data_IF_102478664701
#
_entry.id   IF_102478664701
#
_cell.length_a   1.000
_cell.length_b   1.000
_cell.length_c   1.000
_cell.angle_alpha   90.00
_cell.angle_beta   90.00
_cell.angle_gamma   90.00
#
_symmetry.space_group_name_H-M   'P 1'
#
loop_
_entity.id
_entity.type
_entity.pdbx_description
1 polymer ?
#
# COMPACT_ATOMS: atom_id res chain seq x y z
N UNK A 1 -7.01 39.70 -21.08
CA UNK A 1 -6.87 38.30 -20.27
C UNK A 1 -7.12 36.98 -21.34
N UNK A 2 -6.33 36.11 -21.02
CA UNK A 2 -6.12 35.21 -22.40
C UNK A 2 -6.98 34.00 -21.76
N UNK A 3 -7.73 33.20 -22.39
CA UNK A 3 -8.85 32.62 -22.26
C UNK A 3 -8.65 31.20 -20.90
N UNK A 4 -9.33 31.79 -20.21
CA UNK A 4 -9.16 30.46 -18.83
C UNK A 4 -9.67 29.41 -19.21
N UNK A 5 -10.54 28.84 -20.25
CA UNK A 5 -10.59 27.62 -20.89
C UNK A 5 -9.49 27.14 -21.55
N UNK A 6 -8.29 27.66 -22.39
CA UNK A 6 -7.57 27.35 -23.50
C UNK A 6 -6.58 26.66 -22.14
N UNK A 7 -6.25 26.87 -21.29
CA UNK A 7 -5.54 26.70 -19.83
C UNK A 7 -5.74 25.06 -19.16
N UNK A 8 -7.30 24.85 -19.73
CA UNK A 8 -8.17 23.68 -18.92
C UNK A 8 -7.92 22.43 -19.89
N UNK A 9 -7.92 23.08 -21.31
CA UNK A 9 -8.13 22.01 -22.64
C UNK A 9 -6.61 21.15 -22.40
N UNK A 10 -5.41 21.71 -21.82
CA UNK A 10 -4.32 20.77 -21.92
C UNK A 10 -3.63 19.94 -20.73
N UNK A 11 -5.01 19.83 -20.03
CA UNK A 11 -4.60 19.04 -18.68
C UNK A 11 -5.30 17.96 -18.87
N UNK A 12 -6.02 17.68 -19.79
CA UNK A 12 -6.64 16.03 -19.95
C UNK A 12 -5.72 15.18 -20.57
N UNK A 13 -5.19 16.05 -20.93
CA UNK A 13 -4.16 14.62 -22.05
C UNK A 13 -3.10 13.98 -21.16
N UNK A 14 -3.05 14.26 -19.70
CA UNK A 14 -1.95 13.58 -19.04
C UNK A 14 -1.87 12.15 -19.09
N UNK A 15 -1.20 11.12 -19.43
CA UNK A 15 -1.36 9.72 -19.46
C UNK A 15 -1.81 8.91 -17.91
N UNK A 16 -3.13 8.30 -18.11
CA UNK A 16 -3.38 7.82 -16.88
C UNK A 16 -4.46 8.01 -16.29
N UNK A 17 -5.31 9.40 -16.96
CA UNK A 17 -6.38 9.82 -16.26
C UNK A 17 -7.78 9.98 -17.67
N UNK A 18 -7.26 9.81 -18.97
CA UNK A 18 -8.36 9.67 -20.14
C UNK A 18 -8.54 8.66 -20.75
N UNK A 19 -9.42 7.50 -20.13
CA UNK A 19 -10.18 6.51 -21.04
C UNK A 19 -11.20 6.12 -20.60
N UNK A 20 -12.26 5.52 -21.47
CA UNK A 20 -13.27 5.24 -21.04
C UNK A 20 -13.00 3.90 -20.70
N UNK A 21 -12.20 3.04 -20.99
CA UNK A 21 -11.66 1.83 -20.52
C UNK A 21 -11.10 1.83 -18.99
N UNK A 22 -10.29 2.47 -18.27
CA UNK A 22 -10.29 3.30 -17.12
C UNK A 22 -11.39 3.25 -16.38
N UNK A 23 -12.42 3.87 -16.84
CA UNK A 23 -13.56 4.26 -16.42
C UNK A 23 -14.37 2.85 -16.17
N UNK A 24 -14.84 2.24 -17.58
CA UNK A 24 -15.35 1.11 -17.40
C UNK A 24 -14.40 0.21 -16.10
N UNK A 25 -13.67 -0.32 -16.31
CA UNK A 25 -12.49 -1.01 -15.15
C UNK A 25 -12.57 -0.80 -14.10
N UNK A 26 -12.59 0.60 -13.55
CA UNK A 26 -13.13 1.32 -12.29
C UNK A 26 -14.54 0.80 -11.93
N UNK A 27 -15.24 1.16 -12.79
CA UNK A 27 -16.80 0.85 -12.44
C UNK A 27 -16.78 -0.68 -12.43
N UNK A 28 -17.00 -1.50 -13.10
CA UNK A 28 -16.45 -2.68 -13.00
C UNK A 28 -15.57 -3.35 -12.22
N UNK A 29 -14.76 -3.00 -11.45
CA UNK A 29 -14.49 -3.13 -10.19
C UNK A 29 -15.30 -2.89 -8.87
N UNK A 30 -15.83 -2.04 -9.01
CA UNK A 30 -16.93 -1.60 -7.74
C UNK A 30 -17.98 -2.01 -7.79
N UNK A 31 -18.30 -2.77 -8.89
CA UNK A 31 -19.66 -3.85 -9.45
C UNK A 31 -18.96 -4.98 -8.36
N UNK A 32 -17.86 -5.12 -8.67
CA UNK A 32 -17.81 -6.82 -8.45
C UNK A 32 -17.40 -6.73 -7.13
N UNK A 33 -17.09 -5.30 -6.03
CA UNK A 33 -17.05 -5.68 -4.97
C UNK A 33 -18.12 -5.72 -4.23
N UNK A 34 -18.76 -4.91 -4.79
CA UNK A 34 -20.35 -4.69 -4.29
C UNK A 34 -21.35 -6.00 -4.40
N UNK A 35 -20.96 -6.77 -5.53
CA UNK A 35 -21.64 -7.88 -5.97
C UNK A 35 -21.24 -9.19 -5.17
N UNK A 36 -19.96 -9.46 -5.05
CA UNK A 36 -19.16 -10.34 -4.64
C UNK A 36 -19.50 -10.95 -3.06
N UNK A 37 -20.63 -10.21 -1.82
CA UNK A 37 -20.57 -10.81 -1.04
C UNK A 37 -22.25 -10.88 -1.10
N UNK A 38 -23.00 -10.48 -2.04
CA UNK A 38 -24.39 -11.42 -2.44
C UNK A 38 -24.10 -11.95 -3.45
N UNK A 39 -23.39 -12.28 -4.01
CA UNK A 39 -23.49 -13.57 -5.09
C UNK A 39 -23.12 -14.86 -4.29
N UNK A 40 -22.66 -14.84 -3.06
CA UNK A 40 -21.94 -16.22 -2.53
C UNK A 40 -22.14 -15.99 -0.78
N UNK A 41 -22.99 -17.01 -0.37
CA UNK A 41 -22.96 -17.95 0.81
C UNK A 41 -21.62 -18.38 1.59
N UNK A 42 -20.49 -18.34 0.79
CA UNK A 42 -19.59 -18.85 1.64
C UNK A 42 -18.74 -17.80 2.36
N UNK A 43 -18.95 -18.07 3.87
CA UNK A 43 -18.58 -16.61 4.83
C UNK A 43 -16.74 -16.93 4.57
N UNK A 44 -16.31 -17.94 4.25
CA UNK A 44 -15.28 -18.05 4.33
C UNK A 44 -14.60 -17.42 3.46
N UNK A 45 -14.29 -17.67 2.18
CA UNK A 45 -14.20 -16.86 0.89
C UNK A 45 -14.24 -15.60 0.80
N UNK A 46 -15.41 -14.91 1.37
CA UNK A 46 -15.73 -13.52 1.45
C UNK A 46 -14.94 -13.15 2.22
N UNK A 47 -14.66 -13.34 3.49
CA UNK A 47 -13.69 -13.48 4.25
C UNK A 47 -12.02 -12.81 4.17
N UNK A 48 -11.78 -14.14 3.26
CA UNK A 48 -10.47 -14.31 2.46
C UNK A 48 -10.26 -13.42 1.76
N UNK A 49 -11.19 -12.82 0.52
CA UNK A 49 -11.47 -11.72 0.42
C UNK A 49 -11.13 -10.07 0.63
N UNK A 50 -11.47 -10.28 1.49
CA UNK A 50 -11.53 -8.54 2.75
C UNK A 50 -10.25 -8.54 3.09
N UNK A 51 -9.78 -9.29 3.32
CA UNK A 51 -8.05 -9.51 3.54
C UNK A 51 -7.35 -9.55 2.57
N UNK A 52 -7.64 -9.75 1.67
CA UNK A 52 -7.13 -9.18 0.36
C UNK A 52 -7.27 -7.81 -0.18
N UNK A 53 -8.35 -7.44 -0.31
CA UNK A 53 -8.82 -5.66 -0.08
C UNK A 53 -8.18 -5.25 0.62
N UNK A 54 -7.35 -5.00 2.21
CA UNK A 54 -6.92 -4.83 2.93
C UNK A 54 -5.23 -4.67 1.80
N UNK A 55 -4.73 -5.83 1.89
CA UNK A 55 -3.67 -5.78 1.02
C UNK A 55 -3.25 -4.74 -0.60
N UNK A 56 -4.71 -4.97 -0.57
CA UNK A 56 -4.96 -3.79 -1.95
C UNK A 56 -4.73 -2.57 -1.52
N UNK A 57 -5.24 -1.78 0.02
CA UNK A 57 -5.14 -0.51 0.22
C UNK A 57 -3.55 -0.54 0.47
N UNK A 58 -2.86 -1.57 0.97
CA UNK A 58 -1.61 -1.76 1.26
C UNK A 58 -0.43 -1.46 -0.42
N UNK A 59 -0.96 -2.38 -0.97
CA UNK A 59 -0.39 -1.74 -2.36
C UNK A 59 -0.63 -0.52 -3.31
N UNK A 60 -1.88 0.55 -2.58
CA UNK A 60 -1.97 1.44 -3.31
C UNK A 60 -1.19 2.59 -2.79
N UNK A 61 -1.05 2.38 -1.05
CA UNK A 61 -0.05 3.68 -0.53
C UNK A 61 1.68 3.03 -1.47
N UNK A 62 1.97 1.78 -1.78
CA UNK A 62 3.21 2.07 -2.74
C UNK A 62 3.45 2.45 -3.80
N UNK A 63 2.25 2.16 -4.71
CA UNK A 63 1.84 2.71 -5.47
C UNK A 63 1.73 4.57 -6.26
N UNK A 64 1.39 4.95 -4.94
CA UNK A 64 1.34 6.57 -4.65
C UNK A 64 2.48 7.05 -4.58
N UNK A 65 4.10 6.25 -3.85
CA UNK A 65 5.12 6.79 -3.68
C UNK A 65 5.79 6.60 -4.88
N UNK A 66 5.82 5.41 -5.54
CA UNK A 66 6.52 4.77 -6.71
C UNK A 66 6.12 5.03 -7.94
N UNK A 67 4.98 4.47 -7.88
CA UNK A 67 3.96 4.43 -9.07
C UNK A 67 4.01 6.09 -10.21
N UNK A 68 3.63 6.79 -8.96
CA UNK A 68 3.23 8.19 -9.12
C UNK A 68 4.30 9.06 -9.11
N UNK A 69 5.47 9.01 -7.86
CA UNK A 69 6.37 9.76 -7.31
C UNK A 69 7.99 9.33 -8.23
N UNK A 70 7.62 8.19 -8.20
CA UNK A 70 8.98 7.48 -8.76
C UNK A 70 9.84 7.81 -7.56
N UNK A 71 9.38 7.08 -6.55
CA UNK A 71 10.29 6.98 -5.30
C UNK A 71 10.20 5.46 -5.04
N UNK A 72 10.99 5.02 -5.37
CA UNK A 72 11.69 3.18 -4.87
C UNK A 72 11.73 3.09 -4.03
N UNK A 73 10.93 2.03 -2.69
CA UNK A 73 10.98 2.39 -1.19
C UNK A 73 10.76 0.73 -0.97
N UNK A 74 11.75 0.31 -0.06
CA UNK A 74 11.31 -1.16 0.56
C UNK A 74 10.87 -0.95 1.84
N UNK A 75 10.31 0.38 2.46
CA UNK A 75 10.23 0.15 4.25
C UNK A 75 8.90 0.46 3.93
N UNK A 76 8.28 0.17 3.02
CA UNK A 76 6.57 0.42 3.03
C UNK A 76 6.03 -0.73 4.27
N UNK A 77 6.70 -2.03 4.19
CA UNK A 77 5.67 -3.16 5.14
C UNK A 77 6.42 -2.77 6.83
N UNK A 78 7.26 -1.55 7.09
CA UNK A 78 7.53 -1.33 8.11
C UNK A 78 6.41 -0.56 8.80
N UNK A 79 5.70 0.67 7.70
CA UNK A 79 4.45 1.12 8.31
C UNK A 79 3.36 0.30 8.46
N UNK A 80 3.30 -0.92 7.71
CA UNK A 80 1.56 -1.69 7.34
C UNK A 80 1.94 -2.87 8.69
N UNK A 81 3.06 -3.62 8.74
CA UNK A 81 3.45 -4.04 10.06
C UNK A 81 3.83 -3.57 11.04
N UNK A 82 4.15 -2.67 11.33
CA UNK A 82 4.54 -1.60 12.15
C UNK A 82 3.25 -1.05 13.00
N UNK A 83 2.42 -0.63 12.38
CA UNK A 83 0.85 -0.09 12.86
C UNK A 83 0.39 -1.76 13.32
N UNK A 84 0.69 -2.72 12.62
CA UNK A 84 0.07 -4.24 13.50
C UNK A 84 0.71 -4.67 14.55
N UNK A 85 2.16 -4.29 15.27
CA UNK A 85 3.00 -4.08 16.07
C UNK A 85 2.53 -3.02 17.29
N UNK A 86 1.76 -2.07 16.80
CA UNK A 86 1.55 -0.84 17.61
C UNK A 86 -0.13 -1.29 18.43
N UNK A 87 -0.75 -2.10 17.45
CA UNK A 87 -2.17 -2.74 17.86
C UNK A 87 -1.64 -3.65 18.59
N UNK A 88 -0.94 -4.78 18.55
CA UNK A 88 -0.19 -5.95 19.35
C UNK A 88 -0.20 -5.17 20.52
N UNK A 89 0.88 -4.18 20.85
CA UNK A 89 1.33 -3.92 22.30
C UNK A 89 0.52 -2.81 22.89
N UNK A 90 -0.35 -2.00 21.78
CA UNK A 90 -1.77 -1.19 22.42
C UNK A 90 -2.60 -2.12 22.97
N UNK A 91 -2.94 -3.24 22.65
CA UNK A 91 -4.01 -4.38 23.07
C UNK A 91 -4.21 -5.18 24.23
N UNK A 92 -2.63 -5.72 24.31
CA UNK A 92 -1.79 -6.52 25.07
C UNK A 92 -1.41 -6.18 27.11
N UNK A 93 -2.05 -7.00 27.61
CA UNK A 93 -1.41 -6.33 28.92
C UNK A 93 0.17 -6.96 29.60
N UNK A 94 1.02 -7.64 28.52
CA UNK A 94 1.96 -8.13 28.62
C UNK A 94 3.02 -7.20 28.34
N UNK A 95 3.03 -6.04 27.77
CA UNK A 95 3.04 -5.00 27.60
C UNK A 95 3.59 -3.84 28.90
N UNK A 96 2.65 -3.96 29.82
CA UNK A 96 2.86 -3.36 30.82
C UNK A 96 2.07 -1.97 30.63
N UNK A 97 1.23 -2.08 29.42
CA UNK A 97 0.54 -0.62 29.38
C UNK A 97 -1.36 -1.46 29.50
N UNK A 98 -1.82 -0.60 30.21
CA UNK A 98 -3.27 -0.77 30.42
C UNK A 98 -3.76 -0.61 28.85
N UNK A 99 -4.76 -2.04 28.21
CA UNK A 99 -4.90 -2.11 26.86
C UNK A 99 -6.41 -0.67 26.85
N UNK A 100 -5.55 0.19 25.87
CA UNK A 100 -6.11 1.03 25.14
C UNK A 100 -8.01 0.81 24.83
N UNK A 101 -8.82 1.92 24.62
CA UNK A 101 -10.06 1.14 23.67
C UNK A 101 -9.66 1.25 22.15
N UNK A 102 -10.85 0.40 21.50
CA UNK A 102 -10.15 -0.02 20.45
C UNK A 102 -9.90 1.25 19.30
N UNK A 103 -11.09 2.18 19.12
CA UNK A 103 -11.13 3.18 18.30
C UNK A 103 -9.15 4.01 18.75
N UNK A 104 -9.13 3.54 20.18
CA UNK A 104 -7.64 4.83 20.10
C UNK A 104 -6.58 4.01 19.71
N UNK A 105 -6.61 2.90 20.04
CA UNK A 105 -5.44 1.54 19.86
C UNK A 105 -5.47 2.19 17.83
N UNK A 106 -6.46 1.94 17.24
CA UNK A 106 -6.41 2.31 15.49
C UNK A 106 -5.55 3.43 15.79
N UNK A 107 -6.50 4.37 15.94
CA UNK A 107 -6.09 6.02 15.88
C UNK A 107 -4.27 5.79 15.94
N UNK A 108 -4.07 5.45 17.70
CA UNK A 108 -2.53 5.62 17.75
C UNK A 108 -1.23 4.60 16.50
N UNK A 109 -2.09 3.35 16.00
CA UNK A 109 -0.86 2.96 15.16
C UNK A 109 -1.10 3.37 14.09
N UNK A 110 -2.32 4.21 13.56
CA UNK A 110 -1.94 4.91 12.25
C UNK A 110 -1.17 6.73 12.64
N UNK A 111 -1.25 6.90 13.60
CA UNK A 111 -0.29 8.14 14.12
C UNK A 111 1.25 7.24 14.11
N UNK A 112 1.59 6.79 14.44
CA UNK A 112 2.16 5.99 15.07
C UNK A 112 3.62 5.27 13.52
N UNK A 113 2.82 5.16 12.98
CA UNK A 113 3.02 4.68 11.03
C UNK A 113 3.21 6.13 10.69
N UNK A 114 2.46 7.21 10.71
CA UNK A 114 2.65 8.56 10.02
C UNK A 114 3.78 9.15 10.76
N UNK A 115 4.20 9.18 12.01
CA UNK A 115 5.63 9.84 12.94
C UNK A 115 6.68 8.97 12.19
N UNK A 116 6.28 7.23 11.74
CA UNK A 116 7.86 6.35 11.15
C UNK A 116 8.49 7.46 10.01
N UNK A 117 7.05 7.47 9.44
CA UNK A 117 7.18 8.13 8.25
C UNK A 117 7.82 9.43 8.34
N UNK A 118 7.42 10.12 9.20
CA UNK A 118 7.70 11.51 8.71
C UNK A 118 9.32 11.51 9.21
N UNK A 119 9.77 10.60 10.43
CA UNK A 119 11.26 10.38 11.08
C UNK A 119 12.23 9.68 9.48
N UNK A 120 11.61 8.82 8.97
CA UNK A 120 12.58 8.41 7.95
C UNK A 120 12.32 9.88 6.53
N UNK A 121 11.36 10.29 6.29
CA UNK A 121 11.51 11.39 5.33
C UNK A 121 12.45 12.25 5.62
N UNK A 122 12.43 13.29 7.17
CA UNK A 122 13.22 14.25 7.57
C UNK A 122 14.49 13.97 7.54
N UNK A 123 15.14 12.34 7.36
CA UNK A 123 16.78 12.21 7.46
C UNK A 123 16.69 11.97 5.89
N UNK A 124 15.91 11.18 5.06
CA UNK A 124 16.20 11.19 3.42
C UNK A 124 15.44 11.97 2.73
N UNK A 125 14.44 12.85 2.88
CA UNK A 125 14.12 14.01 1.94
C UNK A 125 14.75 15.08 2.07
N UNK A 126 15.97 15.61 2.32
CA UNK A 126 16.34 17.29 2.37
C UNK A 126 16.57 18.11 1.67
N UNK A 127 16.51 18.94 2.13
CA UNK A 127 15.83 20.52 1.08
C UNK A 127 17.09 20.47 -0.17
N UNK A 128 18.39 20.48 0.29
CA UNK A 128 19.28 20.14 -0.68
C UNK A 128 20.05 18.81 -0.78
N UNK A 129 20.31 17.82 -1.65
CA UNK A 129 21.05 16.98 -1.85
C UNK A 129 20.19 15.82 -0.97
N UNK A 130 19.15 15.56 -1.05
CA UNK A 130 18.32 14.17 -0.05
C UNK A 130 18.60 13.24 -1.41
N UNK A 131 18.70 11.95 -0.69
CA UNK A 131 18.88 10.78 -1.29
C UNK A 131 18.22 10.60 -2.55
N UNK A 132 18.43 10.13 -3.51
CA UNK A 132 17.62 9.91 -4.84
C UNK A 132 17.64 8.47 -5.35
N UNK A 133 16.15 8.04 -6.14
CA UNK A 133 16.66 6.73 -6.22
C UNK A 133 16.84 5.58 -5.74
N UNK A 134 18.04 5.18 -6.07
CA UNK A 134 18.59 3.69 -5.37
C UNK A 134 19.04 4.04 -4.00
N UNK A 135 19.33 5.28 -3.69
CA UNK A 135 20.14 5.64 -2.45
C UNK A 135 18.55 5.47 -1.44
N UNK A 136 17.81 6.19 -1.71
CA UNK A 136 16.32 6.11 -1.01
C UNK A 136 15.99 4.70 -0.61
N UNK A 137 15.86 3.67 -1.74
CA UNK A 137 15.69 2.54 -1.80
C UNK A 137 16.47 2.13 -0.66
N UNK A 138 17.96 1.80 -0.60
CA UNK A 138 18.66 1.23 0.36
C UNK A 138 18.16 1.76 2.23
N UNK A 139 18.57 3.22 2.15
CA UNK A 139 17.85 3.32 3.24
C UNK A 139 16.54 3.09 3.73
N UNK A 140 15.53 2.79 2.69
CA UNK A 140 14.41 2.42 3.47
C UNK A 140 14.77 0.74 4.02
N UNK A 141 14.85 -0.13 3.12
CA UNK A 141 15.43 -1.13 3.30
C UNK A 141 16.41 -1.82 4.50
N UNK A 142 17.61 -0.35 4.82
CA UNK A 142 18.24 -0.83 6.00
C UNK A 142 16.88 -0.44 7.36
N UNK A 143 16.07 0.57 7.26
CA UNK A 143 15.18 0.68 8.20
C UNK A 143 14.29 -0.41 8.68
N UNK A 144 13.86 -1.11 7.20
CA UNK A 144 12.89 -2.45 7.53
C UNK A 144 13.49 -3.40 8.12
N UNK A 145 14.45 -3.72 7.57
CA UNK A 145 15.51 -5.16 8.80
C UNK A 145 15.75 -4.91 9.85
N UNK A 146 16.28 -3.00 10.33
CA UNK A 146 16.27 -2.48 11.49
C UNK A 146 14.84 -2.94 12.60
N UNK A 147 14.03 -2.63 11.60
CA UNK A 147 12.62 -3.02 12.69
C UNK A 147 12.33 -4.05 12.64
N UNK A 148 12.84 -5.23 11.60
CA UNK A 148 12.93 -6.61 11.88
C UNK A 148 13.45 -7.54 13.27
N UNK A 149 14.89 -6.71 13.05
CA UNK A 149 15.64 -6.99 13.85
C UNK A 149 15.33 -6.45 15.39
N UNK A 150 14.91 -5.44 15.77
CA UNK A 150 14.14 -5.13 17.07
C UNK A 150 13.02 -5.50 17.22
N UNK A 151 12.09 -6.15 16.20
CA UNK A 151 10.95 -6.79 17.02
C UNK A 151 11.61 -8.82 17.22
N UNK A 152 12.25 -9.02 16.20
CA UNK A 152 13.00 -10.59 17.30
C UNK A 152 13.92 -10.13 17.99
N UNK A 153 13.98 -8.35 18.74
CA UNK A 153 14.97 -8.73 19.93
C UNK A 153 14.12 -7.86 21.43
N UNK A 154 13.10 -7.60 20.67
CA UNK A 154 12.35 -7.14 21.58
C UNK A 154 11.40 -7.82 23.14
N UNK A 155 11.61 -9.61 22.65
CA UNK A 155 11.20 -9.90 23.70
C UNK A 155 9.85 -10.27 24.78
N UNK A 156 9.52 -10.08 25.55
CA UNK A 156 8.03 -9.68 26.13
C UNK A 156 7.33 -8.83 25.15
N UNK A 157 7.65 -7.57 24.88
CA UNK A 157 7.36 -6.38 24.51
C UNK A 157 6.72 -6.68 23.02
N UNK A 158 7.36 -7.25 22.14
CA UNK A 158 7.17 -7.61 20.57
C UNK A 158 6.57 -9.25 20.84
N UNK A 159 6.67 -9.82 21.50
CA UNK A 159 6.71 -11.53 21.44
C UNK A 159 8.31 -12.16 20.28
N UNK A 160 9.49 -11.33 20.23
CA UNK A 160 10.03 -11.76 20.04
C UNK A 160 10.09 -12.40 18.78
N UNK A 161 10.72 -13.83 18.07
CA UNK A 161 10.27 -14.24 17.01
C UNK A 161 9.02 -15.06 16.55
N UNK A 162 8.14 -15.22 17.75
CA UNK A 162 6.25 -15.63 17.80
C UNK A 162 5.74 -15.04 17.33
N UNK A 163 6.56 -13.55 17.82
CA UNK A 163 5.24 -12.53 17.29
C UNK A 163 4.25 -12.32 18.39
N UNK A 164 3.10 -11.06 18.53
CA UNK A 164 2.06 -10.65 19.37
C UNK A 164 1.03 -11.47 18.81
N UNK A 165 0.10 -12.07 19.77
CA UNK A 165 -1.39 -12.46 19.51
C UNK A 165 -2.07 -11.29 20.17
N UNK A 166 -2.94 -10.59 19.02
CA UNK A 166 -3.86 -9.81 19.04
C UNK A 166 -4.77 -10.41 20.24
N UNK A 167 -5.03 -9.23 21.34
CA UNK A 167 -5.83 -9.66 22.43
C UNK A 167 -7.79 -8.76 21.95
N UNK A 168 -7.50 -8.00 21.11
CA UNK A 168 -8.46 -7.42 20.30
C UNK A 168 -9.00 -8.02 19.51
N UNK A 169 -10.66 -8.04 19.11
CA UNK A 169 -11.33 -8.48 18.10
C UNK A 169 -12.25 -7.08 17.72
N UNK A 170 -12.31 -7.42 16.36
CA UNK A 170 -13.42 -6.25 15.98
C UNK A 170 -14.87 -6.42 15.95
N UNK A 171 -15.25 -7.15 16.79
CA UNK A 171 -16.43 -7.27 17.47
C UNK A 171 -17.53 -8.15 16.61
N UNK A 172 -18.56 -7.38 16.00
CA UNK A 172 -19.32 -7.67 14.94
C UNK A 172 -18.61 -7.52 13.72
N UNK A 173 -17.58 -6.56 13.46
CA UNK A 173 -16.98 -6.62 12.33
C UNK A 173 -16.04 -7.34 11.99
N UNK A 174 -15.76 -8.46 13.07
CA UNK A 174 -14.35 -9.44 12.49
C UNK A 174 -14.42 -10.50 12.02
N UNK A 175 -16.23 -10.91 11.38
CA UNK A 175 -15.72 -12.33 10.22
C UNK A 175 -16.87 -11.77 9.56
N UNK A 176 -16.47 -12.37 8.08
CA UNK A 176 -17.71 -12.49 7.11
C UNK A 176 -17.84 -11.27 6.45
N UNK A 177 -19.07 -10.99 6.22
CA UNK A 177 -19.53 -10.02 5.42
C UNK A 177 -19.38 -8.39 5.80
N UNK A 178 -19.72 -8.44 6.87
CA UNK A 178 -19.24 -7.03 7.64
C UNK A 178 -17.62 -6.73 7.75
N UNK A 179 -16.38 -7.73 7.63
CA UNK A 179 -14.90 -7.42 7.35
C UNK A 179 -14.95 -7.32 6.08
N UNK A 180 -15.56 -7.58 5.58
CA UNK A 180 -15.48 -7.68 3.86
C UNK A 180 -16.16 -6.32 3.60
N UNK A 181 -17.09 -5.39 4.28
CA UNK A 181 -17.43 -4.28 3.94
C UNK A 181 -16.88 -3.15 4.35
N UNK A 182 -15.77 -3.64 5.23
CA UNK A 182 -15.29 -2.74 6.47
C UNK A 182 -14.23 -2.65 5.38
N UNK A 183 -13.32 -3.33 4.72
CA UNK A 183 -12.42 -3.78 3.92
C UNK A 183 -12.51 -3.30 2.40
N UNK A 184 -13.86 -3.14 2.13
CA UNK A 184 -14.25 -2.59 0.80
C UNK A 184 -14.59 -1.28 1.08
N UNK A 185 -14.61 -0.70 1.80
CA UNK A 185 -15.09 0.67 2.26
C UNK A 185 -13.61 1.49 2.24
N UNK A 186 -13.10 0.45 3.10
CA UNK A 186 -11.79 1.83 3.44
C UNK A 186 -10.69 1.44 1.65
N UNK A 187 -10.65 0.56 0.86
CA UNK A 187 -10.19 0.78 -0.39
C UNK A 187 -10.65 1.55 -1.06
N UNK A 188 -12.54 1.85 -1.15
CA UNK A 188 -13.15 2.50 -1.98
C UNK A 188 -12.70 4.20 -1.29
N UNK A 189 -12.41 4.44 0.07
CA UNK A 189 -12.16 5.65 0.54
C UNK A 189 -10.54 6.16 0.26
N UNK A 190 -9.98 5.10 0.37
CA UNK A 190 -8.38 5.26 0.21
C UNK A 190 -8.06 5.60 -1.54
N UNK A 191 -8.90 4.76 -2.39
CA UNK A 191 -9.09 4.95 -4.35
C UNK A 191 -9.23 5.95 -4.42
N UNK A 192 -10.56 6.63 -3.74
CA UNK A 192 -11.45 7.87 -3.83
C UNK A 192 -10.66 9.44 -3.50
N UNK A 193 -9.52 9.07 -2.22
CA UNK A 193 -8.94 10.08 -1.83
C UNK A 193 -7.21 9.90 -2.21
N UNK A 194 -7.14 9.09 -2.66
CA UNK A 194 -5.42 9.12 -3.55
C UNK A 194 -6.43 9.79 -4.94
N UNK A 195 -7.21 9.50 -5.87
CA UNK A 195 -7.25 9.78 -6.86
C UNK A 195 -7.57 11.37 -6.99
N UNK A 196 -8.49 11.85 -5.82
CA UNK A 196 -8.81 13.66 -5.43
C UNK A 196 -7.45 14.12 -5.67
N UNK A 197 -6.04 13.38 -4.69
CA UNK A 197 -5.38 13.91 -4.73
C UNK A 197 -4.22 14.03 -5.73
N UNK A 198 -4.11 13.28 -6.23
CA UNK A 198 -3.78 13.22 -7.69
C UNK A 198 -4.05 14.23 -8.51
N UNK A 199 -5.49 14.68 -8.73
CA UNK A 199 -5.91 15.47 -9.09
C UNK A 199 -5.75 17.22 -8.70
N UNK A 200 -5.18 17.53 -7.55
CA UNK A 200 -5.08 18.38 -6.69
C UNK A 200 -4.11 19.17 -6.90
N UNK A 201 -3.60 20.17 -7.32
CA UNK A 201 -2.52 21.07 -7.57
C UNK A 201 -1.04 20.44 -6.35
N UNK A 202 -1.31 20.07 -5.99
CA UNK A 202 -0.16 19.08 -4.73
C UNK A 202 0.25 17.95 -5.23
N UNK A 203 -0.69 17.15 -5.85
CA UNK A 203 -0.42 16.06 -6.47
C UNK A 203 -0.47 15.97 -7.73
N UNK A 204 -0.42 17.02 -8.65
CA UNK A 204 -0.15 17.19 -9.97
C UNK A 204 1.31 17.79 -9.98
N UNK A 205 1.95 18.28 -9.07
CA UNK A 205 3.12 18.87 -8.80
C UNK A 205 3.67 17.43 -8.21
N UNK A 206 3.48 16.77 -7.29
CA UNK A 206 4.02 15.37 -7.26
C UNK A 206 4.28 14.37 -8.15
N UNK A 207 3.22 14.48 -9.29
CA UNK A 207 3.48 13.84 -10.75
C UNK A 207 4.76 14.32 -11.09
N UNK A 208 4.69 15.56 -11.48
CA UNK A 208 5.72 16.22 -12.12
C UNK A 208 6.95 16.33 -11.49
N UNK A 209 7.73 15.35 -10.21
CA UNK A 209 8.90 15.75 -9.48
C UNK A 209 8.97 13.77 -10.31
N UNK A 210 7.66 12.89 -10.05
CA UNK A 210 8.19 11.37 -10.12
C UNK A 210 8.68 11.27 -12.21
N UNK A 211 8.31 12.66 -12.83
CA UNK A 211 8.92 12.75 -14.21
C UNK A 211 10.18 13.00 -14.79
N UNK A 212 10.20 14.25 -13.36
CA UNK A 212 11.83 14.82 -13.59
C UNK A 212 11.78 15.84 -12.13
N UNK A 213 12.14 15.62 -11.31
CA UNK A 213 12.88 16.39 -10.15
C UNK A 213 13.29 17.53 -10.04
N UNK A 214 14.50 17.52 -11.08
CA UNK A 214 15.21 19.10 -11.60
C UNK A 214 14.05 20.20 -11.99
N UNK A 215 13.31 19.99 -12.82
CA UNK A 215 12.39 20.69 -13.55
C UNK A 215 11.58 21.36 -13.10
N UNK A 216 11.06 20.53 -11.86
CA UNK A 216 9.90 20.71 -10.64
C UNK A 216 10.67 22.01 -9.53
N UNK A 217 11.62 21.32 -9.46
CA UNK A 217 12.67 22.47 -8.48
C UNK A 217 13.39 23.66 -9.44
N UNK A 218 13.47 23.56 -10.32
CA UNK A 218 13.72 25.24 -11.23
C UNK A 218 12.49 25.63 -11.26
N UNK A 219 11.20 24.92 -11.46
CA UNK A 219 9.91 26.25 -11.36
C UNK A 219 9.89 26.52 -9.97
N UNK A 220 10.68 26.66 -8.88
CA UNK A 220 10.58 27.30 -7.97
C UNK A 220 9.37 26.49 -6.67
N UNK A 221 9.39 25.10 -6.95
CA UNK A 221 8.38 24.61 -6.03
C UNK A 221 9.22 23.84 -5.36
N UNK A 222 8.82 23.54 -3.51
CA UNK A 222 9.70 23.28 -2.60
C UNK A 222 9.33 21.33 -2.94
N UNK A 223 10.11 20.66 -3.57
CA UNK A 223 9.90 19.24 -3.65
C UNK A 223 10.28 18.57 -2.72
N UNK A 224 10.69 18.69 -2.04
CA UNK A 224 11.42 18.21 -0.58
C UNK A 224 10.14 18.47 0.60
N UNK A 225 8.84 19.27 0.65
CA UNK A 225 8.41 19.23 1.52
C UNK A 225 7.09 18.31 0.86
N UNK A 226 7.05 18.90 -0.87
CA UNK A 226 5.66 17.95 -1.16
C UNK A 226 5.98 16.26 -1.01
N UNK A 227 7.38 16.36 -1.40
CA UNK A 227 7.46 14.28 -1.26
C UNK A 227 7.81 13.74 0.09
N UNK A 228 7.92 14.66 1.36
CA UNK A 228 7.64 14.34 2.50
C UNK A 228 6.66 14.56 3.07
N UNK A 229 5.53 14.88 2.57
CA UNK A 229 4.02 15.11 3.08
C UNK A 229 3.56 13.78 2.73
N UNK A 230 3.61 13.69 1.07
CA UNK A 230 2.94 13.00 0.58
C UNK A 230 3.54 11.25 1.01
N UNK A 231 5.20 10.76 1.00
CA UNK A 231 5.59 9.75 1.92
C UNK A 231 4.64 9.48 3.52
N UNK A 232 4.74 10.97 4.48
CA UNK A 232 3.86 10.39 5.07
C UNK A 232 2.38 10.12 5.33
N UNK A 233 1.41 10.59 4.24
CA UNK A 233 0.21 10.32 3.79
C UNK A 233 -0.05 8.33 3.26
N UNK A 234 1.13 8.56 2.34
CA UNK A 234 1.61 6.91 2.15
C UNK A 234 1.78 6.29 3.56
N UNK A 235 2.52 6.37 3.92
CA UNK A 235 2.86 5.67 5.39
C UNK A 235 1.69 5.40 6.28
N UNK A 236 1.58 6.25 6.50
CA UNK A 236 0.01 6.87 7.14
C UNK A 236 -1.35 5.20 6.62
N UNK A 237 -2.02 5.48 5.25
CA UNK A 237 -2.68 4.81 4.46
C UNK A 237 -2.14 3.09 4.76
N UNK A 238 -1.00 3.35 4.83
CA UNK A 238 -0.10 1.62 4.83
C UNK A 238 -0.86 1.52 6.41
N UNK A 239 -0.42 2.10 7.34
CA UNK A 239 -0.41 2.01 8.89
C UNK A 239 -1.95 1.47 8.74
N UNK A 240 -2.98 2.38 8.52
CA UNK A 240 -4.66 1.90 8.83
C UNK A 240 -4.73 0.54 7.77
N UNK A 241 -3.91 0.38 6.41
CA UNK A 241 -4.34 -0.99 6.01
C UNK A 241 -3.89 -2.07 7.31
N UNK A 242 -2.50 -2.06 7.60
CA UNK A 242 -1.80 -2.82 8.27
C UNK A 242 -2.58 -3.26 9.96
N UNK A 243 -2.93 -2.07 10.54
CA UNK A 243 -3.63 -2.20 11.79
C UNK A 243 -5.26 -3.10 12.01
N UNK A 244 -5.95 -2.75 10.56
CA UNK A 244 -6.72 -3.46 10.59
C UNK A 244 -6.67 -5.12 10.10
N UNK A 245 -5.85 -5.13 8.96
CA UNK A 245 -5.21 -6.84 8.46
C UNK A 245 -4.86 -7.33 9.81
N UNK A 246 -3.38 -7.05 10.57
CA UNK A 246 -3.59 -7.71 11.54
C UNK A 246 -3.95 -7.65 12.64
N UNK A 247 -5.17 -7.29 12.97
CA UNK A 247 -6.51 -7.01 14.24
C UNK A 247 -7.02 -8.57 13.83
N UNK A 248 -7.35 -8.38 12.34
CA UNK A 248 -8.14 -9.46 11.84
C UNK A 248 -7.55 -11.13 12.02
N UNK A 249 -6.30 -10.90 11.70
CA UNK A 249 -5.18 -12.26 11.18
C UNK A 249 -5.20 -12.43 13.02
N UNK A 250 -5.32 -11.76 13.92
CA UNK A 250 -4.80 -11.86 15.55
C UNK A 250 -4.07 -12.33 15.58
N UNK A 251 -2.60 -11.96 15.03
CA UNK A 251 -1.39 -12.46 15.24
C UNK A 251 -0.30 -11.14 13.79
N UNK A 252 0.78 -11.06 15.21
CA UNK A 252 1.67 -10.24 14.09
C UNK A 252 2.75 -10.39 14.29
N UNK A 253 4.02 -11.01 13.37
CA UNK A 253 4.81 -11.57 13.53
C UNK A 253 6.21 -10.41 12.78
N UNK A 254 7.75 -11.11 13.44
CA UNK A 254 8.64 -9.93 13.04
C UNK A 254 9.15 -9.98 10.98
N UNK A 255 8.21 -10.74 10.67
CA UNK A 255 8.11 -10.94 9.09
C UNK A 255 7.20 -9.60 8.25
N UNK A 256 6.41 -9.41 9.49
CA UNK A 256 5.61 -8.46 8.65
C UNK A 256 6.08 -7.38 8.26
N UNK A 257 7.26 -6.83 9.27
CA UNK A 257 8.06 -5.34 8.98
C UNK A 257 9.38 -5.80 8.05
N UNK A 258 9.11 -6.71 7.86
CA UNK A 258 11.04 -7.41 7.00
C UNK A 258 10.45 -6.65 5.36
N UNK A 259 12.05 -6.79 4.75
CA UNK A 259 11.89 -6.76 3.76
C UNK A 259 11.06 -7.72 2.61
N UNK A 260 10.79 -9.08 3.28
CA UNK A 260 9.86 -10.15 2.00
C UNK A 260 8.61 -9.86 2.18
N UNK A 261 7.80 -8.66 3.16
CA UNK A 261 6.69 -8.34 3.09
C UNK A 261 6.71 -6.78 2.18
N UNK A 262 7.56 -6.29 2.23
CA UNK A 262 7.72 -4.79 1.52
C UNK A 262 8.39 -5.28 -0.06
N UNK A 263 8.49 -6.50 -0.45
CA UNK A 263 9.23 -7.07 -1.88
C UNK A 263 7.92 -7.95 -2.49
N UNK A 264 6.99 -8.56 -1.18
CA UNK A 264 5.65 -9.17 -2.31
C UNK A 264 5.05 -7.67 -2.32
N UNK A 265 4.64 -6.66 -2.09
CA UNK A 265 4.13 -5.53 -2.39
C UNK A 265 4.45 -4.80 -3.45
N UNK A 266 5.69 -5.23 -3.42
CA UNK A 266 6.59 -4.23 -4.93
C UNK A 266 5.76 -5.07 -6.43
N UNK A 267 5.69 -6.82 -6.12
CA UNK A 267 5.29 -7.57 -6.94
C UNK A 267 3.85 -7.43 -7.25
N UNK A 268 3.16 -6.87 -6.31
CA UNK A 268 1.72 -6.62 -6.70
C UNK A 268 1.85 -5.49 -7.53
N UNK A 269 2.28 -4.23 -7.05
CA UNK A 269 2.30 -3.37 -7.97
C UNK A 269 2.91 -3.27 -9.61
N UNK A 270 4.15 -3.96 -9.28
CA UNK A 270 4.81 -4.34 -10.73
C UNK A 270 3.74 -4.95 -11.94
N UNK A 271 3.01 -5.95 -11.22
CA UNK A 271 2.29 -7.34 -12.03
C UNK A 271 1.16 -6.33 -12.40
N UNK A 272 0.30 -5.21 -11.58
CA UNK A 272 -0.98 -4.82 -11.61
C UNK A 272 -1.11 -3.87 -12.37
N UNK A 273 0.23 -3.16 -12.49
CA UNK A 273 0.76 -2.02 -13.73
C UNK A 273 0.82 -0.70 -12.54
N UNK A 274 2.34 -0.42 -12.42
CA UNK A 274 2.53 0.57 -11.46
C UNK A 274 1.82 2.03 -12.14
N UNK A 275 1.25 3.10 -11.03
CA UNK A 275 0.99 4.45 -11.53
C UNK A 275 -0.15 4.19 -12.55
N UNK A 276 -1.06 3.22 -12.15
CA UNK A 276 -2.78 3.12 -12.42
C UNK A 276 -3.51 3.24 -11.49
N UNK A 277 -3.14 2.95 -10.28
CA UNK A 277 -4.60 3.05 -8.91
C UNK A 277 -5.20 1.57 -9.23
N UNK A 278 -5.50 1.33 -10.23
CA UNK A 278 -6.56 0.14 -10.69
C UNK A 278 -5.28 -0.88 -10.37
N UNK A 279 -4.40 -0.82 -11.41
CA UNK A 279 -3.29 -2.15 -11.52
C UNK A 279 -2.88 -2.90 -10.44
N UNK A 280 -2.00 -1.62 -9.36
CA UNK A 280 -2.27 -2.50 -7.87
C UNK A 280 -3.41 -3.11 -7.15
N UNK A 281 -4.77 -2.70 -7.21
CA UNK A 281 -5.92 -3.48 -6.49
C UNK A 281 -5.32 -4.95 -7.02
N UNK A 282 -5.74 -4.70 -8.60
CA UNK A 282 -6.16 -6.21 -9.29
C UNK A 282 -4.61 -7.25 -8.82
N UNK A 283 -3.93 -6.28 -9.29
CA UNK A 283 -2.10 -7.63 -8.66
C UNK A 283 -2.27 -8.39 -7.32
N UNK A 284 -2.73 -6.88 -6.37
CA UNK A 284 -2.65 -7.56 -4.53
C UNK A 284 -4.01 -8.79 -4.66
N UNK A 285 -4.85 -8.41 -5.16
CA UNK A 285 -5.73 -9.58 -5.25
C UNK A 285 -5.34 -10.60 -5.89
N UNK A 286 -5.19 -10.41 -6.85
CA UNK A 286 -4.56 -11.94 -7.87
C UNK A 286 -3.63 -12.59 -7.17
N UNK A 287 -2.46 -12.12 -7.08
CA UNK A 287 -1.38 -12.81 -6.44
C UNK A 287 -1.74 -13.35 -5.55
N UNK A 288 -2.22 -12.64 -4.02
CA UNK A 288 -2.60 -12.71 -3.26
C UNK A 288 -3.57 -14.02 -3.02
N UNK A 289 -4.63 -14.11 -3.90
CA UNK A 289 -5.28 -15.48 -4.34
C UNK A 289 -4.72 -16.46 -4.58
N UNK A 290 -4.04 -16.43 -5.74
CA UNK A 290 -2.66 -16.82 -6.33
C UNK A 290 -2.04 -17.94 -5.19
N UNK A 291 -1.20 -16.88 -4.81
CA UNK A 291 -0.42 -17.71 -3.75
C UNK A 291 -1.17 -18.70 -2.29
N UNK A 292 -2.25 -17.97 -2.05
CA UNK A 292 -2.80 -19.04 -1.39
C UNK A 292 -3.39 -20.12 -1.60
N UNK A 293 -3.88 -20.40 -3.07
CA UNK A 293 -4.22 -21.51 -4.02
C UNK A 293 -2.85 -22.43 -4.26
N UNK A 294 -1.92 -21.32 -4.68
CA UNK A 294 -0.37 -22.94 -4.74
C UNK A 294 -0.02 -23.23 -3.39
N UNK A 295 0.14 -22.54 -2.04
CA UNK A 295 0.68 -22.80 -1.17
C UNK A 295 -0.43 -24.17 -0.32
N UNK A 296 -1.76 -24.37 -0.52
CA UNK A 296 -2.40 -24.93 -0.45
C UNK A 296 -2.42 -26.44 -1.25
N UNK A 297 -1.94 -26.42 -2.71
CA UNK A 297 -1.51 -27.55 -3.07
C UNK A 297 0.42 -28.01 -3.16
N UNK A 298 0.97 -27.08 -2.96
CA UNK A 298 2.40 -27.24 -3.48
C UNK A 298 3.11 -26.88 -2.24
N UNK A 299 3.12 -27.92 -1.16
CA UNK A 299 3.46 -27.37 0.01
C UNK A 299 4.95 -26.80 0.05
N UNK A 300 6.03 -27.31 -0.86
CA UNK A 300 7.32 -27.00 -0.45
C UNK A 300 8.12 -26.18 -1.54
N UNK A 301 7.17 -26.47 -2.86
CA UNK A 301 7.64 -25.64 -4.51
C UNK A 301 6.96 -24.52 -4.96
N UNK A 302 5.92 -24.24 -4.04
CA UNK A 302 4.91 -22.93 -4.04
C UNK A 302 5.57 -21.38 -4.54
N UNK A 303 6.15 -20.89 -4.01
CA UNK A 303 7.59 -19.96 -3.85
C UNK A 303 7.97 -20.12 -5.23
N UNK A 304 8.20 -21.45 -5.45
CA UNK A 304 9.24 -20.99 -6.86
C UNK A 304 8.31 -20.60 -8.19
N UNK A 305 7.35 -21.60 -7.82
CA UNK A 305 6.22 -21.34 -8.78
C UNK A 305 5.51 -20.16 -9.18
N UNK A 306 5.45 -19.56 -8.39
CA UNK A 306 5.18 -17.86 -7.77
C UNK A 306 6.26 -17.12 -8.39
N UNK A 307 7.92 -17.37 -8.10
CA UNK A 307 8.90 -16.72 -8.69
C UNK A 307 8.98 -16.64 -10.37
N UNK A 308 8.81 -18.25 -10.74
CA UNK A 308 8.43 -18.02 -11.85
C UNK A 308 7.60 -17.77 -13.06
N UNK A 309 6.49 -17.64 -12.16
CA UNK A 309 5.49 -17.09 -13.03
C UNK A 309 5.80 -15.21 -12.79
N UNK A 310 6.26 -14.07 -11.64
CA UNK A 310 6.66 -13.41 -12.31
C UNK A 310 7.24 -12.76 -12.62
N UNK A 311 8.96 -13.93 -12.74
CA UNK A 311 9.68 -13.34 -13.80
C UNK A 311 9.04 -13.49 -14.93
N UNK A 312 8.46 -14.51 -15.75
CA UNK A 312 7.51 -14.77 -17.08
C UNK A 312 6.90 -13.12 -17.23
N UNK A 313 6.15 -13.14 -16.19
CA UNK A 313 5.03 -11.74 -16.56
C UNK A 313 5.80 -10.52 -16.84
N UNK A 314 6.79 -10.42 -16.03
CA UNK A 314 7.83 -8.96 -16.27
C UNK A 314 8.17 -9.00 -17.07
N UNK A 315 8.86 -10.11 -17.74
CA UNK A 315 9.36 -10.47 -19.04
C UNK A 315 8.65 -9.70 -20.52
N UNK A 316 7.42 -10.46 -20.25
CA UNK A 316 6.29 -10.53 -21.19
C UNK A 316 5.44 -9.20 -21.46
N UNK A 317 4.94 -8.97 -19.87
CA UNK A 317 4.73 -7.28 -19.57
C UNK A 317 4.84 -6.59 -18.38
N UNK A 318 6.06 -5.42 -19.22
CA UNK A 318 7.09 -5.27 -18.47
C UNK A 318 5.84 -3.85 -18.11
N UNK A 319 5.44 -3.55 -18.55
CA UNK A 319 4.42 -2.44 -17.97
C UNK A 319 3.06 -3.08 -17.38
N UNK A 320 3.20 -4.33 -16.82
CA UNK A 320 1.78 -4.53 -16.28
C UNK A 320 0.72 -5.13 -16.85
N UNK A 321 -0.37 -6.00 -15.84
CA UNK A 321 -1.21 -5.92 -16.59
C UNK A 321 -1.85 -4.42 -17.32
N UNK A 322 -2.57 -3.45 -16.60
CA UNK A 322 -3.41 -2.77 -16.67
C UNK A 322 -2.38 -1.44 -17.77
N UNK A 323 -0.53 -1.47 -17.40
CA UNK A 323 0.31 -0.74 -18.08
C UNK A 323 -0.20 -0.54 -19.43
N UNK A 324 0.01 -2.35 -19.99
CA UNK A 324 -0.13 -2.40 -21.86
C UNK A 324 -1.44 -1.96 -22.21
N UNK A 325 -2.59 -2.08 -21.28
CA UNK A 325 -3.74 -1.36 -21.86
C UNK A 325 -4.14 0.00 -22.23
N UNK A 326 -3.13 0.49 -21.41
CA UNK A 326 -2.84 1.87 -21.37
C UNK A 326 -1.73 2.30 -23.08
N UNK A 327 -0.82 1.43 -23.05
CA UNK A 327 0.09 2.07 -24.17
C UNK A 327 -0.51 1.58 -25.22
N UNK A 328 -1.40 0.97 -26.12
CA UNK A 328 -1.80 0.89 -27.60
C UNK A 328 -2.81 2.18 -27.86
N UNK A 329 -2.47 3.27 -27.52
CA UNK A 329 -3.10 4.31 -27.68
C UNK A 329 -2.37 5.81 -27.78
N UNK A 330 -1.06 5.55 -27.74
CA UNK A 330 0.13 6.22 -28.12
C UNK A 330 0.57 5.74 -29.52
N UNK A 331 0.27 5.09 -30.31
CA UNK A 331 0.65 4.89 -31.30
C UNK A 331 0.06 5.44 -32.60
#
# INVERSE_FOLDING_TARGET
MPDEKAATKGIDRVPGFSGKTLRRAELILLALLVALPLATDNAFLVDRIGRYLLLAVFALSVDLIWGYGGMFTFGQAAFFGGAGYAVGILSTREAGILPLPLGVTLAAAVIASALLALGISYFTIARRGGLRGVEFAVVTLAVSVALERLANAGGQVTGGQNGILMTYRLGPLHQGRNFYLLAAALLVLTYLGLKHFLRSRPGLIFRGIGQNEERVELLGYDVARIKRWTFVFSGATAGLAGSLFYLHEGIVSPAAVGVGSSTLVLLWVVLGGRGTLVGPIVGAVVLSYLTARLSGTLLDTWLVVVGVILVVVIVLIPAGIFGFLNRERTS
#
